data_IF_194894281376
#
_entry.id   IF_194894281376
#
_cell.length_a   1.000
_cell.length_b   1.000
_cell.length_c   1.000
_cell.angle_alpha   90.00
_cell.angle_beta   90.00
_cell.angle_gamma   90.00
#
_symmetry.space_group_name_H-M   'P 1'
#
loop_
_entity.id
_entity.type
_entity.pdbx_description
1 polymer ?
#
# COMPACT_ATOMS: atom_id res chain seq x y z
N UNK A 1 -5.06 3.80 18.43
CA UNK A 1 -4.81 3.35 17.58
C UNK A 1 -5.13 1.67 17.51
N UNK A 2 -4.60 0.86 18.34
CA UNK A 2 -4.76 -0.27 18.21
C UNK A 2 -6.80 -0.88 18.72
N UNK A 3 -7.13 0.39 20.15
CA UNK A 3 -8.48 0.15 20.39
C UNK A 3 -9.04 0.53 18.86
N UNK A 4 -9.24 1.56 18.06
CA UNK A 4 -10.12 2.02 17.30
C UNK A 4 -9.49 0.64 15.91
N UNK A 5 -8.09 0.33 16.01
CA UNK A 5 -8.59 -0.62 14.80
C UNK A 5 -9.01 -2.10 15.05
N UNK A 6 -9.86 -2.23 16.24
CA UNK A 6 -10.49 -3.39 17.09
C UNK A 6 -11.46 -2.96 16.70
N UNK A 7 -12.38 -1.85 16.84
CA UNK A 7 -13.65 -1.48 17.04
C UNK A 7 -14.17 -1.59 15.03
N UNK A 8 -13.10 -1.17 14.46
CA UNK A 8 -13.39 -0.72 12.46
C UNK A 8 -13.19 -2.28 12.40
N UNK A 9 -12.31 -3.41 12.82
CA UNK A 9 -12.81 -4.84 12.63
C UNK A 9 -13.97 -5.32 12.95
N UNK A 10 -14.22 -4.90 14.28
CA UNK A 10 -15.67 -5.67 14.45
C UNK A 10 -16.83 -4.86 13.89
N UNK A 11 -16.85 -3.95 13.50
CA UNK A 11 -17.69 -2.96 12.28
C UNK A 11 -17.30 -3.79 11.25
N UNK A 12 -16.62 -4.09 10.60
CA UNK A 12 -16.65 -4.77 9.30
C UNK A 12 -17.38 -6.08 9.64
N UNK A 13 -16.84 -6.99 10.31
CA UNK A 13 -17.80 -8.18 10.71
C UNK A 13 -19.00 -8.47 10.71
N UNK A 14 -19.23 -7.57 12.12
CA UNK A 14 -20.74 -7.37 12.11
C UNK A 14 -21.76 -6.45 11.01
N UNK A 15 -20.67 -5.98 9.41
CA UNK A 15 -21.04 -5.08 8.47
C UNK A 15 -22.00 -6.71 7.73
N UNK A 16 -23.10 -6.03 6.85
CA UNK A 16 -23.88 -7.01 5.82
C UNK A 16 -22.93 -6.75 4.58
N UNK A 17 -22.45 -6.07 4.19
CA UNK A 17 -21.65 -5.88 3.45
C UNK A 17 -20.01 -5.37 3.88
N UNK A 18 -19.11 -6.41 3.95
CA UNK A 18 -18.07 -6.26 4.53
C UNK A 18 -16.78 -5.26 3.69
N UNK A 19 -17.15 -5.48 2.34
CA UNK A 19 -16.51 -4.53 1.46
C UNK A 19 -17.19 -3.50 1.15
N UNK A 20 -18.16 -3.13 1.05
CA UNK A 20 -18.81 -1.26 1.34
C UNK A 20 -18.11 -0.68 2.87
N UNK A 21 -18.29 -1.26 3.68
CA UNK A 21 -17.69 -0.96 4.99
C UNK A 21 -16.57 -0.50 4.89
N UNK A 22 -15.37 -1.59 4.32
CA UNK A 22 -13.84 -1.26 4.67
C UNK A 22 -13.84 0.08 3.48
N UNK A 23 -14.09 0.09 2.48
CA UNK A 23 -14.93 1.36 1.83
C UNK A 23 -14.55 2.58 2.07
N UNK A 24 -16.09 2.63 2.95
CA UNK A 24 -16.43 4.11 3.65
C UNK A 24 -15.08 4.09 4.88
N UNK A 25 -14.20 3.08 5.37
CA UNK A 25 -13.65 3.32 6.67
C UNK A 25 -12.18 3.33 5.51
N UNK A 26 -11.84 3.64 5.02
CA UNK A 26 -10.76 2.97 4.39
C UNK A 26 -9.47 3.82 4.91
N UNK A 27 -9.87 5.17 5.33
CA UNK A 27 -8.68 5.93 5.98
C UNK A 27 -8.20 5.42 7.38
N UNK A 28 -9.10 4.01 7.96
CA UNK A 28 -8.54 3.98 9.29
C UNK A 28 -8.07 2.06 8.79
N UNK A 29 -7.90 1.92 7.80
CA UNK A 29 -7.13 0.70 7.01
C UNK A 29 -5.45 0.95 7.05
N UNK A 30 -5.14 0.78 8.01
CA UNK A 30 -3.92 1.51 8.23
C UNK A 30 -2.79 -0.07 8.64
N UNK A 31 -1.40 0.56 9.00
CA UNK A 31 -0.45 -0.99 9.50
C UNK A 31 -1.00 -1.66 10.95
N UNK A 32 -1.37 -0.70 11.55
CA UNK A 32 -2.74 -0.81 13.33
C UNK A 32 -3.60 -1.83 12.70
N UNK A 33 -4.26 -1.43 11.95
CA UNK A 33 -5.62 -2.17 11.72
C UNK A 33 -5.25 -3.59 11.22
N UNK A 34 -3.98 -3.86 10.21
CA UNK A 34 -3.66 -4.85 9.64
C UNK A 34 -2.61 -5.97 10.72
N UNK A 35 -2.40 -5.41 11.87
CA UNK A 35 -2.01 -6.44 13.05
C UNK A 35 -2.76 -6.63 13.41
N UNK A 36 -4.27 -5.96 13.81
CA UNK A 36 -5.43 -6.96 14.25
C UNK A 36 -6.13 -7.62 13.79
N UNK A 37 -5.83 -7.41 12.43
CA UNK A 37 -6.79 -8.49 12.09
C UNK A 37 -6.09 -9.77 11.90
N UNK A 38 -4.73 -9.57 11.44
CA UNK A 38 -3.73 -10.70 11.78
C UNK A 38 -3.65 -11.69 12.79
N UNK A 39 -3.60 -10.93 14.27
CA UNK A 39 -3.42 -11.34 15.20
C UNK A 39 -4.87 -12.05 15.63
N UNK A 40 -6.17 -12.06 15.05
CA UNK A 40 -7.32 -12.45 15.54
C UNK A 40 -7.37 -13.51 14.20
N UNK A 41 -6.70 -13.44 13.20
CA UNK A 41 -6.73 -14.47 12.80
C UNK A 41 -5.78 -15.73 13.22
N UNK A 42 -5.04 -15.47 13.54
CA UNK A 42 -3.77 -16.50 14.40
C UNK A 42 -4.69 -17.30 15.39
N UNK A 43 -5.53 -16.31 16.27
CA UNK A 43 -5.82 -16.38 17.35
C UNK A 43 -6.95 -17.87 17.03
N UNK A 44 -8.10 -17.68 16.04
CA UNK A 44 -9.52 -18.25 15.31
C UNK A 44 -8.66 -19.94 15.49
N UNK A 45 -7.41 -19.90 14.24
CA UNK A 45 -6.56 -21.09 14.02
C UNK A 45 -6.31 -21.58 15.09
N UNK A 46 -5.53 -21.43 16.18
CA UNK A 46 -5.25 -21.16 17.14
C UNK A 46 -6.39 -22.12 18.13
N UNK A 47 -7.48 -21.31 18.08
CA UNK A 47 -8.44 -21.67 18.81
C UNK A 47 -9.72 -22.37 18.31
N UNK A 48 -9.53 -23.54 16.67
CA UNK A 48 -9.93 -24.34 15.78
C UNK A 48 -11.25 -23.81 15.58
N UNK A 49 -11.17 -21.99 15.53
CA UNK A 49 -12.61 -21.73 14.90
C UNK A 49 -12.41 -21.82 13.52
N UNK A 50 -12.34 -22.45 12.61
CA UNK A 50 -11.88 -22.55 11.09
C UNK A 50 -13.38 -21.92 10.41
N UNK A 51 -14.30 -21.70 10.71
CA UNK A 51 -15.25 -20.78 10.07
C UNK A 51 -14.71 -19.21 9.85
N UNK A 52 -14.77 -18.99 11.37
CA UNK A 52 -14.13 -17.36 11.81
C UNK A 52 -13.41 -16.69 11.05
N UNK A 53 -11.89 -17.88 11.11
CA UNK A 53 -10.49 -17.86 10.58
C UNK A 53 -10.89 -17.48 8.99
N UNK A 54 -11.66 -18.52 8.01
CA UNK A 54 -11.89 -18.59 6.94
C UNK A 54 -12.80 -16.68 6.66
N UNK A 55 -13.63 -16.71 7.62
CA UNK A 55 -14.21 -15.24 7.58
C UNK A 55 -13.47 -13.89 7.45
N UNK A 56 -11.99 -13.87 8.68
CA UNK A 56 -11.04 -13.05 8.90
C UNK A 56 -10.14 -12.77 7.63
N UNK A 57 -9.70 -14.27 6.80
CA UNK A 57 -9.15 -14.60 5.57
C UNK A 57 -9.74 -13.48 4.42
N UNK A 58 -11.26 -13.53 4.26
CA UNK A 58 -12.00 -12.91 3.03
C UNK A 58 -12.16 -11.17 3.73
N UNK A 59 -11.89 -11.18 4.66
CA UNK A 59 -11.86 -9.41 5.71
C UNK A 59 -10.64 -8.92 4.80
N UNK A 60 -9.28 -10.02 5.02
CA UNK A 60 -7.70 -9.77 5.01
C UNK A 60 -7.94 -9.29 3.74
N UNK A 61 -8.43 -10.17 2.63
CA UNK A 61 -8.39 -9.90 0.91
C UNK A 61 -8.61 -8.89 0.84
N UNK A 62 -10.00 -8.70 1.31
CA UNK A 62 -10.77 -7.14 0.84
C UNK A 62 -10.57 -5.90 1.24
N UNK A 63 -9.74 -5.91 2.42
CA UNK A 63 -8.63 -4.87 2.88
C UNK A 63 -7.78 -4.58 1.86
N UNK A 64 -6.98 -5.67 1.12
CA UNK A 64 -5.62 -5.18 0.34
C UNK A 64 -6.23 -5.07 -0.37
N UNK A 65 -7.30 -5.23 -1.57
CA UNK A 65 -7.90 -4.76 -2.39
C UNK A 65 -7.92 -3.28 -2.06
N UNK A 66 -9.29 -2.94 -0.75
CA UNK A 66 -9.46 -1.78 -0.51
C UNK A 66 -8.71 -0.44 -1.25
N UNK A 67 -7.40 -0.95 0.17
CA UNK A 67 -6.26 -0.21 0.29
C UNK A 67 -5.26 -0.10 -1.35
N UNK A 68 -5.53 -1.12 -2.14
CA UNK A 68 -4.59 -1.11 -3.52
C UNK A 68 -5.89 -0.10 -4.23
N UNK A 69 -6.85 -0.27 -4.51
CA UNK A 69 -7.91 0.61 -5.39
C UNK A 69 -8.15 2.00 -4.61
N UNK A 70 -7.56 2.24 -3.93
CA UNK A 70 -7.31 3.65 -2.59
C UNK A 70 -5.84 4.64 -3.09
N UNK A 71 -5.00 3.13 -3.60
CA UNK A 71 -3.74 3.76 -3.82
C UNK A 71 -3.87 5.54 -4.76
N UNK A 72 -3.13 6.44 -4.03
CA UNK A 72 -3.40 7.60 -5.14
C UNK A 72 -2.51 7.51 -6.60
N UNK A 73 -2.89 7.95 -7.41
CA UNK A 73 -2.37 7.99 -8.78
C UNK A 73 -0.72 7.97 -8.55
N UNK A 74 -0.75 8.54 -7.93
CA UNK A 74 1.15 8.92 -7.65
C UNK A 74 2.12 7.18 -7.26
N UNK A 75 1.01 7.27 -6.36
CA UNK A 75 1.80 5.72 -5.45
C UNK A 75 1.70 4.55 -6.68
N UNK A 76 0.68 4.38 -7.56
CA UNK A 76 0.15 2.97 -8.29
C UNK A 76 1.38 3.49 -9.30
N UNK A 77 1.62 4.52 -9.59
CA UNK A 77 2.46 5.29 -10.72
C UNK A 77 4.15 4.95 -9.80
N UNK A 78 4.42 4.74 -9.06
CA UNK A 78 5.63 4.55 -8.23
C UNK A 78 5.77 3.16 -8.83
N UNK A 79 4.79 1.78 -7.76
CA UNK A 79 4.56 0.58 -8.85
C UNK A 79 4.92 0.33 -9.48
N UNK A 80 4.77 0.96 -10.55
CA UNK A 80 4.23 0.41 -11.90
C UNK A 80 6.00 0.50 -12.78
N UNK A 81 6.39 2.18 -12.14
CA UNK A 81 7.63 2.14 -12.60
C UNK A 81 8.82 1.78 -12.03
N UNK A 82 8.70 0.76 -10.28
CA UNK A 82 9.17 -0.14 -10.40
C UNK A 82 9.48 -1.97 -10.83
N UNK A 83 8.22 -2.22 -11.51
CA UNK A 83 7.85 -3.24 -12.45
C UNK A 83 8.68 -2.93 -13.44
N UNK A 84 9.00 -1.75 -13.61
CA UNK A 84 9.74 -1.76 -15.47
C UNK A 84 11.30 -2.69 -14.96
N UNK A 85 11.66 -3.29 -16.16
CA UNK A 85 12.57 -4.34 -16.61
C UNK A 85 13.56 -3.47 -16.66
N UNK A 86 14.01 -2.10 -17.70
CA UNK A 86 15.15 -0.77 -18.15
C UNK A 86 14.47 0.08 -17.71
N UNK A 87 15.79 0.84 -17.44
CA UNK A 87 15.57 2.24 -17.56
C UNK A 87 15.53 3.11 -18.31
N UNK A 88 15.42 2.43 -19.90
CA UNK A 88 14.60 3.06 -20.94
C UNK A 88 13.20 3.07 -20.71
N UNK A 89 12.58 1.86 -20.35
CA UNK A 89 11.13 1.97 -20.04
C UNK A 89 10.77 2.83 -18.68
N UNK A 90 10.82 2.96 -17.41
CA UNK A 90 10.75 3.91 -16.82
C UNK A 90 10.92 5.21 -16.94
N UNK A 91 11.84 5.83 -17.77
CA UNK A 91 11.72 7.08 -18.36
C UNK A 91 10.65 7.19 -19.56
N UNK A 92 10.49 5.71 -20.60
CA UNK A 92 9.09 6.33 -21.08
C UNK A 92 8.00 6.38 -20.81
N UNK A 93 8.06 5.74 -19.34
CA UNK A 93 6.75 5.81 -18.64
C UNK A 93 6.43 7.22 -17.83
N UNK A 94 7.15 7.16 -17.12
CA UNK A 94 7.84 9.09 -17.20
C UNK A 94 6.95 9.99 -17.69
N UNK A 95 7.90 10.00 -19.25
CA UNK A 95 7.01 10.75 -20.23
C UNK A 95 5.92 10.66 -20.67
N UNK A 96 5.48 9.19 -20.43
CA UNK A 96 3.67 9.28 -21.05
C UNK A 96 2.61 9.60 -19.88
N UNK A 97 3.43 9.63 -18.60
CA UNK A 97 2.52 10.07 -17.27
C UNK A 97 3.22 11.40 -16.72
N UNK A 98 3.62 12.30 -17.50
CA UNK A 98 3.73 13.65 -17.15
C UNK A 98 3.45 14.58 -16.05
N UNK A 99 1.97 13.93 -16.58
CA UNK A 99 0.98 15.00 -15.60
C UNK A 99 0.98 14.15 -13.79
N UNK A 100 1.48 13.61 -13.76
CA UNK A 100 1.55 12.77 -11.78
C UNK A 100 3.11 13.26 -11.98
N UNK A 101 3.87 13.62 -12.41
CA UNK A 101 5.61 14.19 -12.52
C UNK A 101 5.53 15.35 -11.32
N UNK A 102 4.88 15.29 -10.03
CA UNK A 102 4.90 16.51 -9.57
C UNK A 102 6.49 16.75 -8.95
N UNK A 103 6.38 17.55 -7.88
CA UNK A 103 7.30 18.57 -7.14
C UNK A 103 6.96 17.28 -5.77
N UNK A 104 5.93 16.65 -5.42
CA UNK A 104 5.49 15.81 -4.30
C UNK A 104 6.06 14.60 -4.81
N UNK A 105 5.58 14.15 -5.47
CA UNK A 105 5.64 12.98 -6.39
C UNK A 105 7.88 12.18 -6.58
N UNK A 106 8.08 13.34 -6.95
CA UNK A 106 9.70 13.56 -6.57
C UNK A 106 10.39 13.03 -5.17
N UNK A 107 9.50 13.86 -4.63
CA UNK A 107 9.80 14.01 -2.72
C UNK A 107 9.62 12.53 -2.28
N UNK A 108 8.16 11.75 -2.66
CA UNK A 108 8.00 10.33 -2.08
C UNK A 108 9.01 9.67 -2.63
N UNK A 109 9.05 9.50 -4.07
CA UNK A 109 10.48 8.93 -3.99
C UNK A 109 12.08 9.20 -3.60
N UNK A 110 12.27 9.90 -3.07
CA UNK A 110 13.67 9.82 -2.07
C UNK A 110 12.86 9.32 -0.70
N UNK A 111 12.02 9.61 -0.02
CA UNK A 111 11.57 9.06 0.98
C UNK A 111 11.69 7.66 0.96
N UNK A 112 11.00 7.55 -0.03
CA UNK A 112 11.32 5.56 -0.48
C UNK A 112 12.49 5.05 -0.02
N UNK A 113 13.26 5.97 -1.09
CA UNK A 113 14.73 5.51 -1.38
C UNK A 113 15.42 5.71 0.26
N UNK A 114 15.04 6.42 0.69
CA UNK A 114 15.71 6.54 2.48
C UNK A 114 15.26 5.78 3.83
N UNK A 115 13.70 4.80 3.26
CA UNK A 115 13.42 3.93 3.83
C UNK A 115 14.06 2.55 3.53
N UNK A 116 14.39 2.57 1.69
CA UNK A 116 15.28 1.37 1.60
C UNK A 116 16.56 1.59 2.12
N UNK A 117 17.01 2.60 2.19
CA UNK A 117 18.53 2.24 2.16
C UNK A 117 18.92 1.96 4.15
N UNK A 118 17.39 2.75 4.88
CA UNK A 118 17.48 1.96 5.75
C UNK A 118 17.25 0.51 6.20
N UNK A 119 16.62 -0.70 5.54
CA UNK A 119 16.25 -1.86 5.07
C UNK A 119 17.52 -2.40 4.14
N UNK A 120 18.92 -1.55 3.73
CA UNK A 120 20.34 -2.60 2.92
C UNK A 120 19.35 -2.84 2.34
N UNK A 121 18.58 -2.41 1.66
CA UNK A 121 18.08 -2.08 -0.11
C UNK A 121 18.94 -1.62 -1.27
N UNK A 122 20.15 -2.03 -1.52
CA UNK A 122 20.93 -0.61 -2.23
C UNK A 122 20.56 -0.94 -3.60
N UNK A 123 19.74 -2.12 -4.37
CA UNK A 123 19.81 -2.15 -5.42
C UNK A 123 18.56 -0.57 -5.54
N UNK A 124 17.33 -1.55 -5.06
CA UNK A 124 15.94 -0.56 -5.15
C UNK A 124 16.50 1.13 -4.58
N UNK A 125 17.22 1.48 -3.67
CA UNK A 125 17.99 3.03 -3.52
C UNK A 125 18.31 3.36 -4.41
N UNK A 126 19.17 2.59 -5.08
CA UNK A 126 19.83 2.99 -6.71
C UNK A 126 18.98 3.30 -7.83
N UNK A 127 17.67 2.65 -7.39
CA UNK A 127 16.80 2.73 -8.55
C UNK A 127 15.73 4.10 -8.27
N UNK A 128 15.13 3.77 -6.74
CA UNK A 128 14.57 5.05 -6.94
C UNK A 128 14.89 6.06 -6.77
N UNK A 129 16.30 6.48 -6.49
CA UNK A 129 17.12 7.47 -6.73
C UNK A 129 16.99 8.30 -8.05
N UNK A 130 17.43 6.89 -8.80
CA UNK A 130 17.77 7.84 -10.23
C UNK A 130 16.21 8.21 -10.87
N UNK A 131 14.86 7.34 -10.57
CA UNK A 131 13.49 7.96 -10.81
C UNK A 131 13.46 8.84 -10.30
N UNK A 132 13.86 9.04 -9.30
CA UNK A 132 13.97 11.15 -8.49
C UNK A 132 14.11 11.53 -9.32
N UNK A 133 15.87 11.86 -9.55
CA UNK A 133 16.17 12.49 -10.97
C UNK A 133 15.73 12.54 -11.87
N UNK A 134 15.13 11.48 -12.83
CA UNK A 134 14.52 11.84 -14.08
C UNK A 134 13.36 12.83 -13.82
N UNK A 135 12.59 12.53 -13.11
CA UNK A 135 11.19 12.73 -12.53
C UNK A 135 11.56 14.69 -12.20
N UNK A 136 12.80 14.66 -11.60
CA UNK A 136 13.20 16.06 -11.50
C UNK A 136 13.27 16.91 -12.24
N UNK A 137 14.25 16.51 -13.53
CA UNK A 137 15.12 16.87 -14.54
C UNK A 137 13.78 17.35 -15.58
N UNK A 138 12.10 16.98 -15.58
CA UNK A 138 11.13 16.91 -15.89
C UNK A 138 10.38 18.48 -15.38
N UNK A 139 10.52 18.30 -14.31
CA UNK A 139 9.66 20.02 -13.89
C UNK A 139 10.01 21.33 -14.11
N UNK A 140 11.71 21.29 -15.13
CA UNK A 140 12.34 22.25 -15.54
C UNK A 140 12.19 22.33 -16.90
#
# INVERSE_FOLDING_TARGET
MLEDSTRTLQAVLESPDARAALHERSDELNEAFLMVLAANLEAARQHGQEDFAAHLEEVHRLTIEVIQSKLPPEERFINELLMTETPQESTKLLRQNASLVTADFVRKLNELADEQDQRKNKELVTHLRRLAREASAMLF
#
